data_IF_166270224257
#
_entry.id   IF_166270224257
#
_cell.length_a   1.000
_cell.length_b   1.000
_cell.length_c   1.000
_cell.angle_alpha   90.00
_cell.angle_beta   90.00
_cell.angle_gamma   90.00
#
_symmetry.space_group_name_H-M   'P 1'
#
loop_
_entity.id
_entity.type
_entity.pdbx_description
1 polymer ?
#
# COMPACT_ATOMS: atom_id res chain seq x y z
N UNK A 1 -21.87 2.44 -17.01
CA UNK A 1 -22.33 2.44 -15.03
C UNK A 1 -21.20 3.11 -14.88
N UNK A 2 -21.05 4.40 -14.03
CA UNK A 2 -20.44 5.03 -13.33
C UNK A 2 -19.96 4.51 -12.07
N UNK A 3 -19.08 3.20 -11.65
CA UNK A 3 -19.04 2.72 -10.74
C UNK A 3 -18.03 2.83 -9.84
N UNK A 4 -18.40 2.85 -8.71
CA UNK A 4 -17.68 3.90 -7.30
C UNK A 4 -17.66 2.05 -6.97
N UNK A 5 -16.48 1.94 -6.17
CA UNK A 5 -16.36 0.98 -5.25
C UNK A 5 -15.34 1.82 -4.12
N UNK A 6 -15.13 0.85 -3.64
CA UNK A 6 -14.27 0.83 -2.12
C UNK A 6 -13.60 0.01 -1.40
N UNK A 7 -12.45 -0.21 -0.33
CA UNK A 7 -11.72 -1.05 0.26
C UNK A 7 -11.37 -0.34 1.70
N UNK A 8 -11.63 -1.22 2.47
CA UNK A 8 -11.64 -0.66 4.22
C UNK A 8 -9.79 -0.59 3.84
N UNK A 9 -9.40 0.59 5.14
CA UNK A 9 -8.16 0.99 5.12
C UNK A 9 -7.92 0.71 6.73
N UNK A 10 -6.50 0.95 7.04
CA UNK A 10 -6.01 1.17 8.55
C UNK A 10 -6.97 2.16 9.03
N UNK A 11 -7.45 2.34 10.16
CA UNK A 11 -8.24 3.61 10.63
C UNK A 11 -9.22 4.30 9.71
N UNK A 12 -9.95 3.54 8.96
CA UNK A 12 -9.73 4.67 7.30
C UNK A 12 -10.89 4.43 6.39
N UNK A 13 -11.05 4.61 5.33
CA UNK A 13 -12.22 3.93 4.25
C UNK A 13 -11.30 4.33 2.86
N UNK A 14 -10.95 3.38 1.94
CA UNK A 14 -10.91 4.07 0.52
C UNK A 14 -12.04 4.39 -0.66
N UNK A 15 -12.04 5.10 -1.08
CA UNK A 15 -13.30 5.17 -2.56
C UNK A 15 -13.00 5.73 -4.11
N UNK A 16 -12.94 4.77 -4.61
CA UNK A 16 -12.24 5.01 -6.00
C UNK A 16 -13.91 5.16 -7.01
N UNK A 17 -13.56 6.36 -7.94
CA UNK A 17 -13.87 6.03 -9.13
C UNK A 17 -13.50 6.18 -10.48
N UNK A 18 -13.74 6.54 -11.53
CA UNK A 18 -13.83 6.34 -12.98
C UNK A 18 -11.91 7.20 -13.12
N UNK A 19 -12.27 8.19 -12.78
CA UNK A 19 -11.32 9.54 -12.60
C UNK A 19 -10.41 9.51 -11.32
N UNK A 20 -10.62 9.18 -10.31
CA UNK A 20 -10.15 9.58 -8.71
C UNK A 20 -10.34 8.17 -8.16
N UNK A 21 -9.56 8.49 -6.88
CA UNK A 21 -9.47 7.91 -5.67
C UNK A 21 -9.17 9.02 -4.59
N UNK A 22 -10.10 8.12 -3.65
CA UNK A 22 -9.45 9.38 -2.08
C UNK A 22 -9.48 7.86 -1.00
N UNK A 23 -8.65 8.46 -0.17
CA UNK A 23 -9.05 7.80 1.17
C UNK A 23 -9.37 8.77 2.34
N UNK A 24 -9.59 8.46 3.16
CA UNK A 24 -10.16 9.37 5.03
C UNK A 24 -9.63 8.24 5.88
N UNK A 25 -8.63 8.65 6.75
CA UNK A 25 -8.15 8.08 7.82
C UNK A 25 -8.32 9.10 8.75
N UNK A 26 -8.48 8.49 10.06
CA UNK A 26 -8.52 8.91 11.51
C UNK A 26 -7.17 9.07 11.95
N UNK A 27 -6.45 10.17 12.49
CA UNK A 27 -4.94 9.66 12.95
C UNK A 27 -5.65 9.27 14.89
N UNK A 28 -4.31 9.12 15.52
CA UNK A 28 -4.64 9.15 17.30
C UNK A 28 -5.28 9.97 17.41
N UNK A 29 -4.90 11.05 17.76
CA UNK A 29 -5.69 12.70 18.04
C UNK A 29 -7.36 12.44 17.17
N UNK A 30 -7.28 11.94 16.85
CA UNK A 30 -8.98 12.10 16.49
C UNK A 30 -9.44 12.86 15.01
N UNK A 31 -8.51 13.28 14.55
CA UNK A 31 -8.55 13.84 13.61
C UNK A 31 -8.78 13.00 11.76
N UNK A 32 -9.49 13.59 10.76
CA UNK A 32 -9.72 13.14 9.95
C UNK A 32 -8.60 13.92 8.92
N UNK A 33 -7.88 12.72 8.25
CA UNK A 33 -7.11 12.85 7.22
C UNK A 33 -7.51 12.59 5.97
N UNK A 34 -7.86 13.66 4.43
CA UNK A 34 -7.95 13.20 3.50
C UNK A 34 -6.79 13.47 2.44
N UNK A 35 -6.61 12.10 1.69
CA UNK A 35 -6.01 12.53 0.50
C UNK A 35 -6.61 11.92 -0.94
N UNK A 36 -6.64 12.77 -1.97
CA UNK A 36 -7.53 12.63 -3.46
C UNK A 36 -6.35 12.70 -4.49
N UNK A 37 -6.65 11.60 -5.12
CA UNK A 37 -5.22 11.28 -6.27
C UNK A 37 -6.31 11.25 -7.56
N UNK A 38 -6.19 12.05 -8.78
CA UNK A 38 -6.66 11.54 -10.37
C UNK A 38 -6.15 10.48 -10.63
N UNK A 39 -7.06 9.33 -11.00
CA UNK A 39 -6.30 8.40 -12.13
C UNK A 39 -5.85 9.14 -13.71
N UNK A 40 -4.73 8.33 -13.86
CA UNK A 40 -4.54 8.84 -15.20
C UNK A 40 -5.18 7.74 -16.01
N UNK A 41 -5.48 8.23 -17.32
CA UNK A 41 -6.03 7.56 -18.51
C UNK A 41 -5.21 6.34 -18.80
N UNK A 42 -5.54 4.91 -19.19
CA UNK A 42 -4.74 3.73 -20.13
C UNK A 42 -4.82 4.20 -21.40
N UNK A 43 -3.61 3.71 -21.72
CA UNK A 43 -3.41 4.02 -23.21
C UNK A 43 -4.56 2.70 -23.66
N UNK A 44 -5.29 3.17 -25.01
CA UNK A 44 -6.03 2.39 -25.51
C UNK A 44 -5.55 0.80 -26.22
N UNK A 45 -4.19 0.78 -26.10
CA UNK A 45 -4.06 -0.99 -26.48
C UNK A 45 -3.78 -1.53 -25.09
N UNK A 46 -3.58 -0.99 -24.21
CA UNK A 46 -3.65 -1.99 -22.21
C UNK A 46 -5.07 -2.21 -22.27
N UNK A 47 -6.18 -1.31 -23.13
CA UNK A 47 -7.37 -2.00 -22.85
C UNK A 47 -7.87 -3.15 -23.72
N UNK A 48 -7.40 -3.94 -24.51
CA UNK A 48 -7.19 -5.06 -25.08
C UNK A 48 -7.60 -6.21 -24.72
N UNK A 49 -8.78 -7.28 -24.83
CA UNK A 49 -9.27 -8.03 -24.17
C UNK A 49 -8.23 -8.97 -23.09
N UNK A 50 -7.63 -9.60 -23.85
CA UNK A 50 -6.51 -10.38 -23.38
C UNK A 50 -5.40 -10.01 -22.44
N UNK A 51 -4.71 -8.23 -22.11
CA UNK A 51 -4.30 -7.69 -20.94
C UNK A 51 -5.13 -6.82 -20.20
N UNK A 52 -6.18 -6.52 -20.77
CA UNK A 52 -7.12 -5.73 -19.79
C UNK A 52 -7.48 -6.48 -18.63
N UNK A 53 -7.32 -7.69 -18.21
CA UNK A 53 -7.92 -7.89 -16.80
C UNK A 53 -5.89 -7.98 -16.14
N UNK A 54 -4.72 -8.52 -16.53
CA UNK A 54 -3.85 -8.19 -16.08
C UNK A 54 -3.56 -7.00 -15.60
N UNK A 55 -3.77 -5.70 -16.72
CA UNK A 55 -3.75 -4.49 -16.05
C UNK A 55 -4.47 -4.17 -15.22
N UNK A 56 -6.15 -3.87 -14.94
CA UNK A 56 -6.56 -3.71 -14.06
C UNK A 56 -6.35 -4.60 -12.98
N UNK A 57 -6.04 -5.95 -12.78
CA UNK A 57 -5.58 -5.88 -11.09
C UNK A 57 -4.22 -5.35 -10.92
N UNK A 58 -3.06 -4.95 -11.42
CA UNK A 58 -2.12 -4.53 -11.42
C UNK A 58 -2.13 -3.04 -10.88
N UNK A 59 -3.43 -2.07 -11.39
CA UNK A 59 -3.49 -0.72 -11.58
C UNK A 59 -4.50 -0.94 -9.97
N UNK A 60 -5.53 -1.70 -10.01
CA UNK A 60 -6.18 -1.99 -8.78
C UNK A 60 -4.65 -2.22 -7.21
N UNK A 61 -4.05 -2.97 -7.75
CA UNK A 61 -3.31 -3.23 -6.32
C UNK A 61 -2.25 -2.28 -5.70
N UNK A 62 -1.70 -1.39 -7.33
CA UNK A 62 -0.92 -0.15 -7.10
C UNK A 62 -1.99 0.84 -6.14
N UNK A 63 -2.87 1.45 -6.70
CA UNK A 63 -3.85 2.21 -5.46
C UNK A 63 -3.85 1.69 -4.53
N UNK A 64 -4.62 0.79 -4.16
CA UNK A 64 -4.89 -0.23 -2.72
C UNK A 64 -3.63 -0.38 -1.87
N UNK A 65 -2.71 -0.56 -2.26
CA UNK A 65 -1.07 -0.57 -1.69
C UNK A 65 -1.08 0.95 -1.31
N UNK A 66 -0.93 2.06 -2.46
CA UNK A 66 -1.31 3.88 -1.70
C UNK A 66 -1.93 3.71 -0.78
N UNK A 67 -2.95 3.25 -0.73
CA UNK A 67 -4.13 3.95 0.03
C UNK A 67 -3.93 3.21 1.64
N UNK A 68 -3.45 2.01 1.76
CA UNK A 68 -2.46 1.27 2.52
C UNK A 68 -1.86 2.05 3.32
N UNK A 69 -0.77 2.34 2.78
CA UNK A 69 0.29 3.59 2.86
C UNK A 69 0.07 4.54 3.69
N UNK A 70 -0.50 5.45 2.83
CA UNK A 70 -1.30 6.19 3.51
C UNK A 70 -2.16 6.67 4.89
N UNK A 71 -2.79 5.57 5.01
CA UNK A 71 -3.56 5.02 5.96
C UNK A 71 -2.76 5.04 7.37
N UNK A 72 -1.58 4.17 6.87
CA UNK A 72 -0.76 3.87 8.09
C UNK A 72 0.15 4.83 8.51
N UNK A 73 0.50 5.53 7.59
CA UNK A 73 1.12 6.71 8.14
C UNK A 73 0.72 7.91 8.73
N UNK A 74 -0.69 8.11 8.93
CA UNK A 74 -1.83 8.70 9.43
C UNK A 74 -2.04 8.32 10.66
N UNK A 75 -1.93 6.99 10.38
CA UNK A 75 -3.01 6.39 11.72
C UNK A 75 -1.94 6.20 12.75
N UNK A 76 -1.00 6.14 12.30
CA UNK A 76 0.51 5.39 13.43
C UNK A 76 1.29 6.90 13.48
N UNK A 77 1.14 8.19 12.68
CA UNK A 77 1.88 9.63 13.20
C UNK A 77 2.28 9.69 14.39
N UNK A 78 1.81 9.55 15.29
CA UNK A 78 2.54 9.54 16.89
C UNK A 78 3.57 8.61 17.29
N UNK A 79 3.86 7.09 16.01
CA UNK A 79 4.80 6.37 16.54
C UNK A 79 5.85 7.60 15.89
N UNK A 80 6.76 8.45 16.23
CA UNK A 80 8.40 8.31 16.10
C UNK A 80 9.07 7.46 15.95
N UNK A 81 8.56 6.21 15.10
CA UNK A 81 10.12 5.48 15.01
C UNK A 81 11.32 6.12 14.19
N UNK A 82 12.16 6.52 15.10
CA UNK A 82 13.32 6.98 15.16
C UNK A 82 13.67 5.64 14.45
N UNK A 83 14.37 6.26 12.89
CA UNK A 83 14.62 5.18 11.71
C UNK A 83 15.34 4.37 12.54
N UNK A 84 15.17 3.07 12.10
CA UNK A 84 15.70 1.61 12.80
C UNK A 84 17.24 1.64 12.53
N UNK A 85 18.36 1.98 13.02
CA UNK A 85 19.67 2.31 12.50
C UNK A 85 20.02 0.77 11.59
N UNK A 86 20.93 1.92 10.62
CA UNK A 86 21.15 1.31 9.67
C UNK A 86 21.93 -0.07 9.61
N UNK A 87 22.30 -0.15 11.05
CA UNK A 87 23.29 -1.08 11.62
C UNK A 87 22.24 -2.22 12.49
N UNK A 88 20.95 -2.00 12.85
CA UNK A 88 20.62 -2.88 13.24
C UNK A 88 19.40 -3.50 12.06
N UNK A 89 19.07 -3.00 11.17
CA UNK A 89 18.23 -3.55 9.87
C UNK A 89 19.86 -4.77 9.25
N UNK A 90 20.79 -4.71 9.57
CA UNK A 90 21.94 -5.13 8.69
C UNK A 90 22.26 -6.45 9.21
N UNK A 91 22.12 -5.89 10.64
CA UNK A 91 22.87 -7.27 11.95
C UNK A 91 21.64 -8.45 11.79
N UNK A 92 20.23 -8.03 11.38
CA UNK A 92 19.16 -8.68 11.88
C UNK A 92 19.51 -9.48 10.18
N UNK A 93 19.48 -8.90 9.44
CA UNK A 93 19.26 -9.47 7.85
C UNK A 93 20.60 -10.20 7.69
N UNK A 94 21.44 -10.32 8.63
CA UNK A 94 23.09 -11.49 8.38
C UNK A 94 22.69 -12.29 9.17
N UNK A 95 21.91 -12.28 10.11
CA UNK A 95 21.84 -13.39 11.65
C UNK A 95 20.94 -13.99 11.06
N UNK A 96 19.31 -13.15 9.97
CA UNK A 96 18.70 -14.59 10.02
C UNK A 96 19.26 -15.45 8.80
N UNK A 97 19.89 -14.53 8.04
CA UNK A 97 20.34 -15.76 6.60
C UNK A 97 21.34 -16.92 7.37
N UNK A 98 22.36 -16.40 8.08
CA UNK A 98 23.11 -17.42 8.70
C UNK A 98 22.35 -18.73 9.35
N UNK A 99 21.19 -18.27 10.15
CA UNK A 99 20.69 -18.69 10.82
C UNK A 99 19.72 -19.64 10.25
N UNK A 100 19.38 -19.36 8.58
CA UNK A 100 18.25 -19.97 8.04
C UNK A 100 19.75 -21.12 7.12
N UNK A 101 20.64 -20.77 6.72
CA UNK A 101 21.74 -21.53 6.28
C UNK A 101 22.20 -22.90 6.98
N UNK A 102 22.29 -22.08 8.32
CA UNK A 102 22.86 -23.28 9.46
C UNK A 102 22.06 -23.92 9.95
N UNK A 103 20.41 -23.56 10.04
CA UNK A 103 19.73 -24.86 10.30
C UNK A 103 19.69 -26.05 8.73
N UNK A 104 19.54 -25.11 7.78
CA UNK A 104 19.42 -26.30 6.31
C UNK A 104 20.67 -27.01 6.38
N UNK A 105 21.43 -26.90 7.09
CA UNK A 105 23.34 -27.92 6.63
C UNK A 105 23.12 -28.92 7.95
N UNK A 106 22.08 -28.68 8.84
CA UNK A 106 22.20 -29.82 10.12
C UNK A 106 21.07 -30.64 9.75
N UNK A 107 20.42 -30.18 9.23
CA UNK A 107 18.98 -30.60 9.27
C UNK A 107 18.74 -31.54 7.63
#
# INVERSE_FOLDING_TARGET
>A
MKNIGGQAVIEGVMMKSPHAWTVAVRDPSGQIHIKRERLRELPKFLKAPVMRGVVALFHALAIGIKALEYSASKAYEEENEKPLSKLSITITIITSMLLGIGLFILL
#
